data_IF_726420879781
#
_entry.id   IF_726420879781
#
_cell.length_a   1.000
_cell.length_b   1.000
_cell.length_c   1.000
_cell.angle_alpha   90.00
_cell.angle_beta   90.00
_cell.angle_gamma   90.00
#
_symmetry.space_group_name_H-M   'P 1'
#
loop_
_entity.id
_entity.type
_entity.pdbx_description
1 polymer ?
#
# COMPACT_ATOMS: atom_id res chain seq x y z
N UNK A 1 -2.48 31.65 11.18
CA UNK A 1 -3.13 31.69 9.98
C UNK A 1 -4.02 31.00 10.21
N UNK A 2 -5.68 31.29 9.34
CA UNK A 2 -6.86 30.54 9.03
C UNK A 2 -6.67 29.74 7.86
N UNK A 3 -6.79 28.43 8.71
CA UNK A 3 -6.50 27.60 7.61
C UNK A 3 -8.00 27.63 6.88
N UNK A 4 -7.61 27.56 5.55
CA UNK A 4 -9.13 27.84 4.33
C UNK A 4 -8.63 26.65 3.32
N UNK A 5 -9.50 25.88 3.71
CA UNK A 5 -9.54 24.25 2.76
C UNK A 5 -9.25 24.65 1.07
N UNK A 6 -8.64 23.93 0.79
CA UNK A 6 -8.42 23.88 -1.03
C UNK A 6 -9.47 23.84 -1.90
N UNK A 7 -9.77 24.39 -2.92
CA UNK A 7 -10.67 24.72 -3.63
C UNK A 7 -10.66 23.14 -4.62
N UNK A 8 -12.25 22.81 -4.85
CA UNK A 8 -12.20 21.26 -5.59
C UNK A 8 -11.53 21.31 -6.99
N UNK A 9 -11.36 22.46 -7.49
CA UNK A 9 -11.62 22.60 -8.69
C UNK A 9 -9.46 22.59 -8.84
N UNK A 10 -9.25 23.28 -7.80
CA UNK A 10 -7.45 23.52 -7.53
C UNK A 10 -6.75 21.87 -7.32
N UNK A 11 -8.03 21.00 -6.42
CA UNK A 11 -7.79 19.56 -6.15
C UNK A 11 -7.51 18.72 -7.42
N UNK A 12 -8.64 18.96 -8.29
CA UNK A 12 -8.43 17.84 -8.93
C UNK A 12 -7.75 18.42 -10.51
N UNK A 13 -7.05 19.48 -10.88
CA UNK A 13 -5.74 19.78 -11.19
C UNK A 13 -5.01 19.63 -10.35
N UNK A 14 -4.44 19.48 -9.28
CA UNK A 14 -3.03 18.66 -8.43
C UNK A 14 -3.47 17.80 -8.76
N UNK A 15 -4.77 16.97 -8.25
CA UNK A 15 -4.49 15.24 -8.79
C UNK A 15 -3.72 14.76 -9.90
N UNK A 16 -4.72 15.28 -11.17
CA UNK A 16 -4.51 14.95 -12.54
C UNK A 16 -2.87 15.43 -12.63
N UNK A 17 -1.79 16.77 -12.03
CA UNK A 17 -0.70 16.76 -12.77
C UNK A 17 0.29 16.06 -12.12
N UNK A 18 -0.04 15.74 -10.62
CA UNK A 18 0.44 15.00 -9.70
C UNK A 18 0.57 13.16 -10.27
N UNK A 19 -0.15 13.22 -11.42
CA UNK A 19 -0.09 11.71 -11.84
C UNK A 19 -0.55 10.53 -10.89
N UNK A 20 -1.50 11.12 -9.76
CA UNK A 20 -1.58 10.42 -8.80
C UNK A 20 -2.42 9.13 -9.10
N UNK A 21 -3.28 8.91 -10.46
CA UNK A 21 -3.76 7.74 -10.59
C UNK A 21 -2.75 6.80 -10.89
N UNK A 22 -1.97 6.68 -11.04
CA UNK A 22 -0.29 6.31 -12.27
C UNK A 22 0.39 5.71 -10.44
N UNK A 23 0.37 6.28 -9.66
CA UNK A 23 0.48 6.05 -8.14
C UNK A 23 0.07 4.76 -7.67
N UNK A 24 -1.34 5.26 -8.11
CA UNK A 24 -2.69 3.95 -7.07
C UNK A 24 -1.97 2.60 -7.93
N UNK A 25 -1.54 2.68 -9.43
CA UNK A 25 -1.62 1.51 -10.41
C UNK A 25 -0.24 1.33 -9.82
N UNK A 26 0.40 1.07 -9.54
CA UNK A 26 2.11 1.48 -9.17
C UNK A 26 2.01 0.54 -8.00
N UNK A 27 1.48 1.01 -6.89
CA UNK A 27 1.23 0.47 -6.13
C UNK A 27 0.40 -0.24 -5.47
N UNK A 28 -0.43 -0.86 -6.54
CA UNK A 28 -1.38 -2.15 -6.53
C UNK A 28 -0.14 -3.63 -7.32
N UNK A 29 0.70 -2.75 -8.54
CA UNK A 29 2.01 -3.72 -8.95
C UNK A 29 2.61 -3.79 -7.44
N UNK A 30 3.39 -3.11 -6.66
CA UNK A 30 3.81 -3.26 -5.72
C UNK A 30 3.24 -4.32 -4.66
N UNK A 31 1.87 -4.73 -4.01
CA UNK A 31 1.26 -5.03 -3.81
C UNK A 31 0.93 -6.09 -3.87
N UNK A 32 1.82 -7.17 -5.32
CA UNK A 32 1.37 -8.86 -5.84
C UNK A 32 1.98 -9.66 -4.85
N UNK A 33 3.11 -9.60 -4.09
CA UNK A 33 3.24 -10.35 -3.27
C UNK A 33 2.50 -10.46 -1.97
N UNK A 34 2.06 -9.27 -1.37
CA UNK A 34 -0.02 -9.22 -0.46
C UNK A 34 -0.62 -9.52 -1.16
N UNK A 35 -1.07 -9.61 -2.37
CA UNK A 35 -2.26 -10.46 -3.20
C UNK A 35 -1.81 -11.46 -3.57
N UNK A 36 -0.56 -12.19 -3.70
CA UNK A 36 -0.79 -13.79 -3.53
C UNK A 36 -0.47 -14.29 -2.42
N UNK A 37 0.01 -13.57 -1.36
CA UNK A 37 -0.10 -14.36 0.18
C UNK A 37 -2.02 -14.54 0.38
N UNK A 38 -2.80 -13.60 0.03
CA UNK A 38 -4.10 -13.17 0.78
C UNK A 38 -4.93 -14.48 -0.60
N UNK A 39 -4.48 -14.93 -2.03
CA UNK A 39 -4.76 -15.69 -2.43
C UNK A 39 -5.03 -17.38 -1.78
N UNK A 40 -3.51 -18.01 -2.10
CA UNK A 40 -2.89 -18.87 -1.19
C UNK A 40 -3.81 -19.28 0.38
N UNK A 41 -4.04 -17.92 1.26
CA UNK A 41 -4.71 -17.80 2.49
C UNK A 41 -6.00 -18.36 2.43
N UNK A 42 -6.69 -17.97 1.08
CA UNK A 42 -7.85 -18.02 0.72
C UNK A 42 -8.37 -19.56 0.35
N UNK A 43 -7.16 -19.82 -0.51
CA UNK A 43 -7.64 -21.29 -1.13
C UNK A 43 -6.98 -22.10 0.20
N UNK A 44 -6.34 -21.82 0.99
CA UNK A 44 -5.81 -23.03 2.00
C UNK A 44 -6.93 -22.77 2.58
N UNK A 45 -8.08 -21.71 3.15
CA UNK A 45 -9.18 -22.14 4.07
C UNK A 45 -10.57 -22.29 3.32
N UNK A 46 -10.38 -22.58 2.14
CA UNK A 46 -11.68 -22.58 1.39
C UNK A 46 -11.42 -24.31 0.97
N UNK A 47 -10.40 -24.89 0.87
CA UNK A 47 -10.14 -26.07 0.32
C UNK A 47 -9.69 -27.35 1.94
N UNK A 48 -9.99 -26.36 3.20
CA UNK A 48 -9.40 -27.32 4.60
C UNK A 48 -8.37 -27.82 4.23
N UNK A 49 -7.17 -26.74 3.91
CA UNK A 49 -5.88 -27.62 3.55
C UNK A 49 -5.12 -26.92 4.52
N UNK A 50 -3.51 -27.12 5.06
CA UNK A 50 -2.59 -27.01 5.45
C UNK A 50 -1.30 -26.35 4.40
N UNK A 51 -1.79 -26.70 3.15
CA UNK A 51 -0.74 -26.66 2.24
C UNK A 51 -1.27 -27.00 0.84
N UNK A 52 -0.79 -25.68 -0.41
CA UNK A 52 -1.24 -26.10 -1.48
C UNK A 52 -0.29 -27.04 -2.21
N UNK A 53 -0.43 -27.90 -2.62
CA UNK A 53 0.80 -28.80 -3.28
C UNK A 53 1.07 -29.32 -4.64
N UNK A 54 -0.18 -28.91 -5.58
CA UNK A 54 -0.83 -29.49 -7.03
C UNK A 54 -0.54 -28.09 -7.62
N UNK A 55 0.08 -28.45 -9.41
CA UNK A 55 0.63 -27.59 -10.34
C UNK A 55 -1.52 -26.84 -10.00
N UNK A 56 -2.60 -27.10 -10.42
CA UNK A 56 -3.55 -26.73 -10.46
C UNK A 56 -3.75 -26.05 -9.20
N UNK A 57 -3.39 -26.47 -7.72
CA UNK A 57 -3.83 -25.54 -6.93
C UNK A 57 -2.65 -24.15 -6.98
N UNK A 58 -1.66 -24.31 -7.51
CA UNK A 58 -0.48 -23.10 -7.73
C UNK A 58 -1.04 -21.83 -8.46
N UNK A 59 -1.63 -22.32 -9.97
CA UNK A 59 -2.44 -21.97 -10.92
C UNK A 59 -3.46 -21.18 -10.20
N UNK A 60 -4.50 -21.90 -9.44
CA UNK A 60 -5.58 -21.19 -8.72
C UNK A 60 -5.13 -19.75 -8.29
N UNK A 61 -3.96 -19.73 -7.28
CA UNK A 61 -3.09 -19.04 -6.11
C UNK A 61 -2.88 -17.79 -7.24
N UNK A 62 -2.38 -17.80 -8.51
CA UNK A 62 -2.11 -17.20 -9.67
C UNK A 62 -3.12 -16.38 -10.37
N UNK A 63 -4.61 -17.13 -10.24
CA UNK A 63 -5.88 -16.42 -10.95
C UNK A 63 -6.22 -15.64 -10.48
N UNK A 64 -6.53 -16.15 -8.58
CA UNK A 64 -7.10 -15.52 -7.70
C UNK A 64 -6.28 -14.08 -7.28
N UNK A 65 -5.45 -14.34 -7.23
CA UNK A 65 -4.62 -13.40 -7.18
C UNK A 65 -4.70 -12.01 -8.23
N UNK A 66 -4.84 -12.63 -9.30
CA UNK A 66 -4.75 -11.63 -10.25
C UNK A 66 -6.35 -10.81 -10.26
N UNK A 67 -7.14 -12.02 -9.94
CA UNK A 67 -8.40 -11.62 -9.57
C UNK A 67 -8.80 -10.24 -8.51
N UNK A 68 -8.31 -10.58 -7.22
CA UNK A 68 -8.16 -9.87 -6.53
C UNK A 68 -7.39 -8.15 -6.80
N UNK A 69 -6.48 -8.33 -7.96
CA UNK A 69 -5.69 -7.05 -8.63
C UNK A 69 -6.53 -6.43 -8.94
N UNK A 70 -7.30 -7.01 -9.95
CA UNK A 70 -8.18 -6.26 -10.86
C UNK A 70 -9.22 -6.11 -10.28
N UNK A 71 -10.11 -6.61 -8.97
CA UNK A 71 -11.03 -6.14 -8.34
C UNK A 71 -10.71 -4.72 -7.68
N UNK A 72 -9.33 -4.71 -7.24
CA UNK A 72 -9.06 -3.56 -6.49
C UNK A 72 -8.73 -2.31 -7.39
N UNK A 73 -8.52 -2.70 -8.42
CA UNK A 73 -7.99 -1.56 -9.39
C UNK A 73 -9.50 -1.03 -10.00
N UNK A 74 -10.94 -1.54 -9.94
CA UNK A 74 -11.95 -1.42 -10.38
C UNK A 74 -12.69 -0.61 -9.52
N UNK A 75 -12.42 -0.76 -8.26
CA UNK A 75 -12.54 0.04 -7.00
C UNK A 75 -11.82 1.54 -7.21
N UNK A 76 -10.86 1.54 -7.71
CA UNK A 76 -10.26 2.62 -7.50
C UNK A 76 -10.55 3.50 -8.41
N UNK A 77 -11.03 2.86 -10.04
CA UNK A 77 -11.20 3.69 -11.07
C UNK A 77 -12.73 4.49 -10.64
N UNK A 78 -13.11 4.30 -9.41
CA UNK A 78 -14.60 4.46 -9.41
C UNK A 78 -14.68 6.05 -8.72
N UNK A 79 -15.77 6.35 -9.40
CA UNK A 79 -16.11 8.03 -9.06
C UNK A 79 -16.14 8.26 -7.34
N UNK A 80 -16.75 7.64 -6.92
CA UNK A 80 -16.85 7.45 -5.75
C UNK A 80 -15.31 7.84 -5.10
N UNK A 81 -14.20 6.68 -5.08
CA UNK A 81 -13.15 6.87 -4.61
C UNK A 81 -12.46 8.01 -4.79
N UNK A 82 -12.93 8.56 -6.28
CA UNK A 82 -12.31 10.05 -6.60
C UNK A 82 -12.86 11.06 -5.75
N UNK A 83 -13.81 10.86 -5.60
CA UNK A 83 -14.06 12.05 -4.75
C UNK A 83 -13.76 12.18 -3.65
N UNK A 84 -13.69 10.67 -2.87
CA UNK A 84 -12.97 10.75 -1.41
C UNK A 84 -11.43 10.69 -1.42
N UNK A 85 -11.03 11.18 -2.16
CA UNK A 85 -8.96 11.07 -2.72
C UNK A 85 -9.49 12.66 -2.86
N UNK A 86 -9.94 13.49 -3.63
CA UNK A 86 -10.43 14.55 -3.69
C UNK A 86 -10.20 15.66 -2.20
N UNK A 87 -11.56 14.78 -1.59
CA UNK A 87 -12.00 15.35 -0.14
C UNK A 87 -11.23 15.47 0.93
N UNK A 88 -10.01 14.30 0.89
CA UNK A 88 -8.62 14.19 1.60
C UNK A 88 -8.19 15.35 1.23
N UNK A 89 -7.68 15.90 -0.18
CA UNK A 89 -7.05 16.99 -0.35
C UNK A 89 -7.23 18.09 0.10
N UNK A 90 -8.65 18.56 -0.06
CA UNK A 90 -9.09 19.31 0.03
C UNK A 90 -9.20 19.63 1.81
N UNK A 91 -9.05 18.50 2.71
CA UNK A 91 -9.19 18.68 4.15
C UNK A 91 -8.01 18.82 4.72
N UNK A 92 -6.77 18.44 4.04
CA UNK A 92 -5.41 18.43 4.25
C UNK A 92 -4.97 19.65 3.70
N UNK A 93 -4.89 19.81 2.49
CA UNK A 93 -3.93 21.21 2.16
C UNK A 93 -4.97 22.32 2.06
N UNK A 94 -4.40 23.35 2.74
CA UNK A 94 -5.14 25.05 2.11
C UNK A 94 -4.79 25.16 0.55
N UNK A 95 -5.55 26.27 0.24
CA UNK A 95 -5.87 26.77 -0.84
C UNK A 95 -4.14 27.27 -1.33
N UNK A 96 -3.69 28.02 -0.64
CA UNK A 96 -2.34 28.34 -0.95
C UNK A 96 -1.22 27.69 -1.08
N UNK A 97 -1.38 26.16 -0.43
CA UNK A 97 -0.56 25.42 -0.61
C UNK A 97 -0.67 24.25 -1.81
N UNK A 98 -2.01 24.29 -2.05
CA UNK A 98 -2.21 23.57 -3.61
C UNK A 98 -1.78 24.44 -4.52
N UNK A 99 -1.96 25.86 -4.67
CA UNK A 99 -1.43 26.59 -5.50
C UNK A 99 -0.16 26.44 -5.64
N UNK A 100 0.84 26.38 -4.89
CA UNK A 100 2.06 26.47 -4.72
C UNK A 100 2.09 25.24 -5.61
N UNK A 101 2.30 23.91 -4.58
CA UNK A 101 2.16 22.75 -5.41
C UNK A 101 1.88 22.83 -7.25
N UNK A 102 0.63 22.97 -7.52
CA UNK A 102 0.35 23.30 -9.03
C UNK A 102 1.41 24.23 -9.79
N UNK A 103 1.73 25.03 -9.11
CA UNK A 103 2.84 26.27 -9.85
C UNK A 103 4.12 25.36 -9.97
N UNK A 104 4.67 24.68 -8.75
CA UNK A 104 5.56 23.43 -8.87
C UNK A 104 5.72 22.70 -9.93
N UNK A 105 4.46 21.87 -9.95
CA UNK A 105 4.30 20.69 -10.97
C UNK A 105 4.31 21.18 -12.18
N UNK A 106 3.62 22.37 -12.63
CA UNK A 106 3.86 23.16 -13.70
C UNK A 106 5.28 22.96 -14.73
N UNK A 107 6.40 23.12 -13.83
CA UNK A 107 7.74 23.32 -13.76
C UNK A 107 8.50 22.06 -14.71
N UNK A 108 9.27 21.63 -15.69
CA UNK A 108 9.69 20.21 -15.85
C UNK A 108 10.44 19.40 -14.56
N UNK A 109 10.91 20.54 -13.74
CA UNK A 109 11.94 19.58 -12.52
C UNK A 109 10.90 19.63 -11.45
N UNK A 110 9.86 20.41 -11.35
CA UNK A 110 8.74 19.92 -10.47
C UNK A 110 8.10 18.22 -10.71
N UNK A 111 7.76 18.28 -11.76
CA UNK A 111 7.52 17.32 -12.36
C UNK A 111 8.08 15.82 -12.40
N UNK A 112 9.55 15.98 -12.74
CA UNK A 112 10.49 15.41 -12.53
C UNK A 112 10.65 14.15 -10.65
N UNK A 113 10.75 15.76 -10.00
CA UNK A 113 11.03 15.37 -8.59
C UNK A 113 9.72 14.51 -8.01
N UNK A 114 8.99 15.06 -8.13
CA UNK A 114 7.30 14.35 -8.17
C UNK A 114 7.35 13.13 -8.41
N UNK A 115 7.90 12.65 -9.45
CA UNK A 115 7.56 11.48 -9.75
C UNK A 115 9.03 10.04 -9.13
N UNK A 116 10.32 11.22 -9.22
CA UNK A 116 11.25 10.46 -8.27
C UNK A 116 10.88 10.47 -6.81
N UNK A 117 10.62 11.36 -6.26
CA UNK A 117 9.85 11.03 -5.14
C UNK A 117 8.96 9.86 -4.23
N UNK A 118 8.32 9.66 -5.13
CA UNK A 118 7.41 8.47 -5.22
C UNK A 118 8.27 6.95 -4.82
N UNK A 119 9.22 6.92 -6.45
CA UNK A 119 10.10 6.42 -6.63
C UNK A 119 10.97 5.72 -5.47
N UNK A 120 11.93 6.86 -5.13
CA UNK A 120 12.63 7.38 -3.59
C UNK A 120 11.64 6.86 -1.96
N UNK A 121 10.60 7.02 -2.09
CA UNK A 121 9.56 6.27 -1.13
C UNK A 121 9.32 5.12 -0.67
N UNK A 122 8.84 4.43 -2.02
CA UNK A 122 9.17 2.85 -2.59
C UNK A 122 10.22 2.04 -2.16
N UNK A 123 11.62 2.91 -2.56
CA UNK A 123 12.82 1.89 -2.65
C UNK A 123 13.32 2.31 -1.13
N UNK A 124 12.85 2.99 -0.65
CA UNK A 124 13.17 3.54 1.19
C UNK A 124 12.18 2.34 1.83
N UNK A 125 10.64 2.07 1.61
CA UNK A 125 9.93 0.86 2.13
C UNK A 125 10.58 -0.26 1.83
N UNK A 126 11.09 -0.53 0.96
CA UNK A 126 11.41 -2.32 0.34
C UNK A 126 12.56 -1.99 1.19
N UNK A 127 13.69 -1.07 1.36
CA UNK A 127 14.84 -1.57 2.23
C UNK A 127 14.22 -1.71 3.59
N UNK A 128 13.80 -0.79 4.31
CA UNK A 128 13.12 -0.97 5.62
C UNK A 128 12.55 -2.53 5.44
N UNK A 129 11.94 -2.63 4.73
CA UNK A 129 11.44 -4.11 5.06
C UNK A 129 12.22 -5.25 4.96
N UNK A 130 13.09 -4.89 4.02
CA UNK A 130 14.50 -6.12 3.63
C UNK A 130 15.29 -6.01 5.43
N UNK A 131 15.69 -4.79 5.43
CA UNK A 131 16.25 -4.39 7.47
C UNK A 131 15.54 -5.60 8.20
N UNK A 132 14.22 -5.28 8.22
CA UNK A 132 13.04 -5.90 9.48
C UNK A 132 13.70 -7.43 8.82
N UNK A 133 13.36 -7.63 7.66
CA UNK A 133 13.14 -9.31 7.57
C UNK A 133 14.94 -9.86 7.70
N UNK A 134 15.52 -9.39 7.83
CA UNK A 134 17.00 -9.88 7.98
C UNK A 134 17.52 -9.74 9.84
N UNK A 135 16.88 -8.74 10.31
CA UNK A 135 16.62 -8.56 11.48
C UNK A 135 15.94 -9.72 12.72
N UNK A 136 14.75 -10.41 11.72
CA UNK A 136 13.92 -11.16 12.37
C UNK A 136 15.14 -12.79 12.11
N UNK A 137 16.20 -12.55 11.07
CA UNK A 137 16.74 -13.86 10.80
C UNK A 137 17.79 -13.91 11.55
N UNK A 138 17.97 -12.93 12.18
CA UNK A 138 19.44 -12.48 13.06
C UNK A 138 19.04 -13.14 14.34
N UNK A 139 19.67 -14.15 14.82
CA UNK A 139 20.22 -15.65 15.81
C UNK A 139 19.46 -14.97 17.06
N UNK A 140 20.48 -14.06 17.66
CA UNK A 140 20.19 -12.98 18.66
C UNK A 140 19.21 -12.69 18.90
N UNK A 141 18.32 -11.52 17.92
CA UNK A 141 17.15 -11.11 18.05
C UNK A 141 15.88 -11.83 17.49
N UNK A 142 16.13 -13.15 16.89
CA UNK A 142 15.38 -13.99 17.02
C UNK A 142 14.82 -14.88 18.26
N UNK A 143 16.07 -14.57 18.91
CA UNK A 143 15.82 -15.40 20.33
C UNK A 143 15.16 -14.75 21.23
N UNK A 144 15.49 -13.18 21.56
CA UNK A 144 14.93 -12.06 22.23
C UNK A 144 13.36 -12.15 21.85
N UNK A 145 13.10 -12.21 20.32
CA UNK A 145 11.86 -11.79 20.03
C UNK A 145 10.72 -13.78 20.32
N UNK A 146 11.16 -14.71 20.29
CA UNK A 146 10.86 -15.77 20.77
C UNK A 146 10.40 -15.45 22.25
N UNK A 147 11.81 -15.24 23.11
CA UNK A 147 11.10 -14.85 24.42
C UNK A 147 9.87 -14.08 24.74
N UNK A 148 10.30 -13.38 23.98
CA UNK A 148 9.03 -11.75 24.26
C UNK A 148 7.22 -12.73 23.91
N UNK A 149 7.86 -12.86 22.58
CA UNK A 149 6.33 -13.80 22.22
C UNK A 149 6.18 -14.67 23.18
N UNK A 150 6.30 -15.68 23.65
CA UNK A 150 6.30 -16.48 24.54
C UNK A 150 5.52 -15.98 26.24
N UNK A 151 6.37 -15.04 26.39
CA UNK A 151 5.73 -14.32 27.62
C UNK A 151 4.26 -13.49 27.06
N UNK A 152 4.18 -13.05 26.04
CA UNK A 152 2.93 -12.73 25.51
C UNK A 152 1.58 -13.85 25.44
N UNK A 153 1.86 -14.90 24.81
CA UNK A 153 0.87 -15.54 24.72
C UNK A 153 0.86 -17.07 26.00
N UNK A 154 1.83 -17.18 26.35
CA UNK A 154 1.37 -18.23 27.96
C UNK A 154 0.94 -18.13 28.27
N UNK A 155 0.09 -16.85 28.94
CA UNK A 155 -1.41 -16.53 29.85
C UNK A 155 -2.38 -16.94 29.29
N UNK A 156 -2.60 -16.75 27.92
CA UNK A 156 -3.71 -16.79 27.27
C UNK A 156 -3.90 -18.48 26.12
N UNK A 157 -2.91 -19.56 26.40
CA UNK A 157 -2.63 -20.75 26.61
C UNK A 157 -2.69 -21.50 27.70
N UNK A 158 -2.35 -21.12 29.00
CA UNK A 158 -2.74 -22.12 30.28
C UNK A 158 -4.27 -21.66 30.46
N UNK A 159 -5.20 -22.68 30.32
CA UNK A 159 -6.36 -22.95 31.22
C UNK A 159 -6.33 -22.52 32.62
N UNK A 160 -7.46 -22.06 33.27
CA UNK A 160 -7.23 -21.72 34.78
C UNK A 160 -7.44 -22.96 35.53
#
# INVERSE_FOLDING_TARGET
>A
MSFTPAQTQSVKELIKLSEFENILYTSLDEMQPTLDSEAENILLRVLNKDKLTTTQEQLAVLELSQLLKDTSSKVFARPETLQAIEKIYAETLSEEEVQAYLKFLKTPEGRSINQKTLKISSNVFQYMSQLSQQSLNDAEQSSQLKEQFLTIITPLVQPD
#
